data_IF_898405170102
#
_entry.id   IF_898405170102
#
_cell.length_a   1.000
_cell.length_b   1.000
_cell.length_c   1.000
_cell.angle_alpha   90.00
_cell.angle_beta   90.00
_cell.angle_gamma   90.00
#
_symmetry.space_group_name_H-M   'P 1'
#
loop_
_entity.id
_entity.type
_entity.pdbx_description
1 polymer ?
#
# COMPACT_ATOMS: atom_id res chain seq x y z
N UNK A 1 -3.53 11.56 -12.62
CA UNK A 1 -3.79 10.30 -13.35
C UNK A 1 -3.78 9.14 -12.36
N UNK A 2 -3.38 7.97 -12.84
CA UNK A 2 -3.35 6.77 -12.00
C UNK A 2 -2.48 6.97 -10.76
N UNK A 3 -1.43 7.76 -10.90
CA UNK A 3 -0.54 8.02 -9.77
C UNK A 3 -1.32 8.43 -8.53
N UNK A 4 -2.36 9.25 -8.70
CA UNK A 4 -3.16 9.67 -7.56
C UNK A 4 -3.80 8.45 -6.92
N UNK A 5 -4.34 7.58 -7.76
CA UNK A 5 -4.97 6.36 -7.28
C UNK A 5 -3.92 5.42 -6.73
N UNK A 6 -2.75 5.43 -7.36
CA UNK A 6 -1.65 4.57 -6.96
C UNK A 6 -1.28 4.76 -5.50
N UNK A 7 -1.19 6.00 -5.04
CA UNK A 7 -0.84 6.24 -3.65
C UNK A 7 -1.98 5.80 -2.74
N UNK A 8 -3.20 5.82 -3.26
CA UNK A 8 -4.36 5.43 -2.47
C UNK A 8 -4.25 3.96 -2.08
N UNK A 9 -4.08 3.08 -3.06
CA UNK A 9 -3.96 1.65 -2.79
C UNK A 9 -2.63 1.34 -2.11
N UNK A 10 -1.60 2.04 -2.52
CA UNK A 10 -0.26 1.84 -1.98
C UNK A 10 -0.24 2.03 -0.46
N UNK A 11 -1.06 2.95 0.05
CA UNK A 11 -1.09 3.19 1.49
C UNK A 11 -1.67 1.98 2.19
N UNK A 12 -2.76 1.50 1.62
CA UNK A 12 -3.44 0.35 2.14
C UNK A 12 -2.57 -0.88 1.98
N UNK A 13 -1.99 -1.02 0.80
CA UNK A 13 -1.11 -2.14 0.49
C UNK A 13 0.08 -2.17 1.44
N UNK A 14 0.59 -0.99 1.76
CA UNK A 14 1.73 -0.90 2.65
C UNK A 14 1.46 -1.62 3.97
N UNK A 15 0.21 -1.64 4.41
CA UNK A 15 -0.11 -2.30 5.66
C UNK A 15 -0.10 -3.80 5.46
N UNK A 16 -0.75 -4.20 4.38
CA UNK A 16 -0.83 -5.59 4.02
C UNK A 16 0.58 -6.13 3.81
N UNK A 17 1.38 -5.35 3.10
CA UNK A 17 2.75 -5.71 2.83
C UNK A 17 3.54 -5.59 4.12
N UNK A 18 3.30 -4.51 4.85
CA UNK A 18 4.00 -4.29 6.11
C UNK A 18 3.75 -5.44 7.07
N UNK A 19 2.52 -5.95 7.07
CA UNK A 19 2.18 -7.06 7.95
C UNK A 19 3.15 -8.21 7.71
N UNK A 20 3.42 -8.47 6.44
CA UNK A 20 4.35 -9.53 6.07
C UNK A 20 5.69 -9.27 6.72
N UNK A 21 6.13 -8.02 6.64
CA UNK A 21 7.39 -7.61 7.25
C UNK A 21 7.36 -7.94 8.73
N UNK A 22 6.26 -7.57 9.38
CA UNK A 22 6.09 -7.83 10.80
C UNK A 22 6.00 -9.34 11.03
N UNK A 23 5.15 -9.99 10.25
CA UNK A 23 4.96 -11.43 10.36
C UNK A 23 6.31 -12.15 10.24
N UNK A 24 7.12 -11.83 9.28
#
# INVERSE_FOLDING_TARGET
VFQFLGKIIHHVGNFVHGFSHVFX
#
